data_IF_189738533065
#
_entry.id   IF_189738533065
#
_cell.length_a   1.000
_cell.length_b   1.000
_cell.length_c   1.000
_cell.angle_alpha   90.00
_cell.angle_beta   90.00
_cell.angle_gamma   90.00
#
_symmetry.space_group_name_H-M   'P 1'
#
loop_
_entity.id
_entity.type
_entity.pdbx_description
1 polymer ?
#
# COMPACT_ATOMS: atom_id res chain seq x y z
N UNK A 1 -8.06 5.71 13.42
CA UNK A 1 -7.21 6.97 13.68
C UNK A 1 -6.30 6.63 12.70
N UNK A 2 -5.56 7.51 11.85
CA UNK A 2 -4.08 6.91 11.05
C UNK A 2 -2.84 7.76 11.55
N UNK A 3 -2.09 7.58 12.00
CA UNK A 3 -0.93 7.73 12.77
C UNK A 3 0.35 8.03 11.14
N UNK A 4 0.87 9.05 11.13
CA UNK A 4 1.60 9.22 9.96
C UNK A 4 3.50 9.13 10.63
N UNK A 5 3.98 8.02 9.79
CA UNK A 5 5.24 7.75 10.03
C UNK A 5 6.22 8.32 8.76
N UNK A 6 7.64 8.54 8.77
CA UNK A 6 8.18 8.71 8.13
C UNK A 6 9.26 6.82 7.33
N UNK A 7 9.42 6.84 6.41
CA UNK A 7 9.79 5.80 5.90
C UNK A 7 11.05 5.67 6.57
N UNK A 8 12.42 6.50 6.69
CA UNK A 8 13.81 6.90 7.12
C UNK A 8 13.78 6.59 8.62
N UNK A 9 12.88 6.38 9.26
CA UNK A 9 12.65 6.25 10.92
C UNK A 9 12.62 4.19 10.82
N UNK A 10 11.75 3.72 10.04
CA UNK A 10 11.89 2.21 9.93
C UNK A 10 13.25 2.02 9.31
N UNK A 11 13.98 2.74 8.66
CA UNK A 11 15.12 2.09 8.04
C UNK A 11 16.19 2.39 9.20
N UNK A 12 16.05 3.25 9.90
CA UNK A 12 17.05 3.22 10.82
C UNK A 12 16.75 2.49 12.11
N UNK A 13 15.28 1.93 12.51
CA UNK A 13 14.93 1.42 13.23
C UNK A 13 13.63 0.03 12.61
N UNK A 14 13.92 -1.09 12.30
CA UNK A 14 13.50 -1.83 11.86
C UNK A 14 12.03 -2.56 12.82
N UNK A 15 12.76 -2.67 13.90
CA UNK A 15 11.40 -3.24 14.70
C UNK A 15 10.76 -2.25 15.06
N UNK A 16 10.51 -0.76 15.08
CA UNK A 16 9.19 -0.39 15.12
C UNK A 16 8.23 -1.30 14.10
N UNK A 17 8.66 -1.46 13.23
CA UNK A 17 7.59 -2.00 12.45
C UNK A 17 6.47 -3.07 12.50
N UNK A 18 6.85 -3.36 14.03
CA UNK A 18 5.97 -4.28 15.05
C UNK A 18 5.23 -3.82 16.07
N UNK A 19 5.77 -2.59 16.29
CA UNK A 19 4.62 -1.70 17.04
C UNK A 19 2.99 -1.78 16.52
N UNK A 20 2.40 -2.03 17.80
CA UNK A 20 0.97 -1.68 17.05
C UNK A 20 0.29 -0.42 16.87
N UNK A 21 -0.30 -0.36 15.77
CA UNK A 21 -0.95 1.11 15.61
C UNK A 21 -1.83 1.93 16.98
N UNK A 22 -1.75 2.96 16.83
CA UNK A 22 -2.11 4.17 17.82
C UNK A 22 -3.76 3.60 18.50
N UNK A 23 -3.84 3.89 19.59
CA UNK A 23 -4.89 2.99 20.69
C UNK A 23 -6.00 3.82 19.48
N UNK A 24 -7.08 2.67 19.39
CA UNK A 24 -8.73 2.82 19.41
C UNK A 24 -8.63 2.10 18.06
N UNK A 25 -10.21 1.91 17.85
CA UNK A 25 -10.60 0.99 17.11
C UNK A 25 -10.63 1.70 15.37
N UNK A 26 -10.54 0.96 14.57
CA UNK A 26 -9.87 1.03 13.09
C UNK A 26 -8.57 2.35 13.27
N UNK A 27 -7.59 1.83 13.81
CA UNK A 27 -6.43 2.42 13.60
C UNK A 27 -5.23 2.04 12.68
N UNK A 28 -4.58 2.62 11.86
CA UNK A 28 -3.23 2.01 11.47
C UNK A 28 -2.62 3.44 11.20
N UNK A 29 -1.27 3.14 10.10
CA UNK A 29 -0.06 4.24 9.85
C UNK A 29 -0.31 4.39 8.14
N UNK A 30 0.22 5.26 8.33
CA UNK A 30 0.69 5.93 6.84
C UNK A 30 2.05 5.87 7.20
N UNK A 31 2.54 5.75 5.78
CA UNK A 31 4.06 5.87 6.16
C UNK A 31 4.61 6.68 4.74
N UNK A 32 5.41 7.86 4.58
CA UNK A 32 6.06 8.90 3.86
C UNK A 32 7.10 8.70 3.85
N UNK A 33 7.59 8.17 2.04
CA UNK A 33 8.70 8.30 1.67
C UNK A 33 9.24 9.48 1.32
N UNK A 34 9.62 10.43 2.54
CA UNK A 34 10.51 11.12 2.72
C UNK A 34 11.91 11.32 2.43
N UNK A 35 12.66 12.52 1.88
CA UNK A 35 13.99 12.23 0.98
C UNK A 35 15.18 11.84 1.25
N UNK A 36 15.08 11.74 3.07
CA UNK A 36 16.17 11.13 3.38
C UNK A 36 16.08 9.39 3.60
N UNK A 37 14.62 9.11 2.99
CA UNK A 37 14.57 7.65 2.86
C UNK A 37 15.03 7.36 1.62
N UNK A 38 15.23 8.28 0.34
CA UNK A 38 15.06 8.24 -1.49
C UNK A 38 16.24 8.10 -1.33
N UNK A 39 16.48 6.91 -2.43
CA UNK A 39 17.92 6.42 -2.92
C UNK A 39 17.85 7.16 -4.20
N UNK A 40 18.57 7.15 -4.94
CA UNK A 40 19.19 7.92 -5.92
C UNK A 40 20.23 6.78 -6.63
N UNK A 41 20.36 6.68 -7.98
CA UNK A 41 20.70 5.94 -9.32
C UNK A 41 21.50 6.87 -9.78
N UNK A 42 22.95 6.07 -10.63
CA UNK A 42 23.29 7.12 -11.74
C UNK A 42 24.47 8.06 -10.80
N UNK A 43 25.05 7.93 -9.80
CA UNK A 43 25.93 8.31 -9.17
C UNK A 43 25.42 9.62 -8.31
N UNK A 44 23.99 9.51 -8.27
CA UNK A 44 23.48 10.79 -7.20
C UNK A 44 22.50 11.44 -8.22
N UNK A 45 22.50 11.63 -9.42
CA UNK A 45 21.61 12.09 -10.39
C UNK A 45 20.20 11.91 -10.68
N UNK A 46 19.60 10.81 -10.48
CA UNK A 46 18.67 10.43 -10.57
C UNK A 46 18.02 9.84 -9.54
N UNK A 47 17.00 10.10 -8.93
CA UNK A 47 15.77 9.45 -7.80
C UNK A 47 15.60 7.78 -8.18
N UNK A 48 15.84 6.82 -7.68
CA UNK A 48 15.51 5.51 -7.86
C UNK A 48 14.58 5.26 -7.52
N UNK A 49 12.98 5.03 -8.22
CA UNK A 49 12.07 4.88 -8.17
C UNK A 49 11.66 3.40 -7.52
N UNK A 50 12.21 2.62 -7.64
CA UNK A 50 12.07 1.51 -7.22
C UNK A 50 11.94 1.17 -6.10
N UNK A 51 10.83 0.41 -5.52
CA UNK A 51 10.35 0.32 -4.13
C UNK A 51 10.83 -1.10 -3.82
N UNK A 52 11.96 -1.83 -3.11
CA UNK A 52 12.01 -3.02 -2.73
C UNK A 52 12.45 -3.65 -1.22
N UNK A 53 11.88 -2.50 -0.71
CA UNK A 53 12.02 -3.15 0.72
C UNK A 53 10.21 -2.47 1.21
N UNK A 54 9.85 -2.80 2.46
CA UNK A 54 8.52 -2.83 3.30
C UNK A 54 9.53 -1.76 4.34
N UNK A 55 8.12 -0.81 5.05
CA UNK A 55 6.94 -0.82 4.20
C UNK A 55 6.34 0.13 3.23
N UNK A 56 5.33 0.02 2.53
CA UNK A 56 5.24 0.68 1.37
C UNK A 56 4.99 1.74 1.34
N UNK A 57 5.06 2.99 0.96
CA UNK A 57 4.74 4.28 1.13
C UNK A 57 3.15 4.27 0.38
N UNK A 58 2.83 5.64 1.39
CA UNK A 58 1.59 6.40 1.09
C UNK A 58 1.33 7.36 0.13
N UNK A 59 2.44 8.20 0.49
CA UNK A 59 2.86 9.51 -0.39
C UNK A 59 3.16 9.43 -1.88
N UNK A 60 2.98 8.00 -2.77
CA UNK A 60 3.67 8.02 -3.88
C UNK A 60 2.66 6.96 -4.79
N UNK A 61 2.08 7.60 -6.05
CA UNK A 61 1.42 6.57 -6.82
C UNK A 61 2.64 5.06 -6.81
N UNK A 62 1.63 4.03 -6.33
CA UNK A 62 2.78 2.73 -6.91
C UNK A 62 2.33 2.09 -8.34
N UNK A 63 2.76 1.80 -9.22
CA UNK A 63 3.01 0.95 -10.44
C UNK A 63 3.55 -0.26 -10.13
N UNK A 64 2.13 -1.62 -10.07
CA UNK A 64 2.87 -2.72 -10.28
C UNK A 64 3.11 -3.12 -11.32
N UNK A 65 4.50 -3.30 -11.90
CA UNK A 65 5.03 -4.07 -13.27
C UNK A 65 5.65 -5.33 -13.45
N UNK A 66 5.28 -6.19 -14.00
CA UNK A 66 5.40 -7.51 -14.72
C UNK A 66 5.50 -7.55 -16.14
N UNK A 67 6.96 -8.00 -16.10
CA UNK A 67 7.40 -8.34 -17.94
C UNK A 67 7.25 -9.71 -18.02
N UNK A 68 6.95 -10.61 -18.95
CA UNK A 68 6.38 -11.91 -19.48
C UNK A 68 6.86 -11.60 -20.74
N UNK A 69 7.82 -12.22 -21.07
CA UNK A 69 8.37 -12.36 -22.37
C UNK A 69 8.69 -10.80 -22.90
N UNK A 70 8.34 -10.14 -24.19
CA UNK A 70 8.34 -9.27 -24.67
C UNK A 70 7.50 -8.15 -24.24
N UNK A 71 5.99 -8.41 -23.38
CA UNK A 71 5.59 -7.95 -22.89
C UNK A 71 5.21 -7.28 -21.46
N UNK A 72 4.93 -5.91 -21.49
CA UNK A 72 4.82 -5.36 -20.15
C UNK A 72 3.96 -5.39 -19.71
N UNK A 73 3.55 -5.35 -18.03
CA UNK A 73 1.95 -5.52 -18.09
C UNK A 73 2.07 -4.12 -16.73
N UNK A 74 1.19 -3.09 -16.89
CA UNK A 74 1.19 -2.05 -15.91
C UNK A 74 -0.16 -1.67 -15.11
N UNK A 75 0.16 -1.82 -13.24
CA UNK A 75 -1.30 -1.42 -13.30
C UNK A 75 -0.35 -0.38 -11.48
N UNK A 76 -1.25 0.89 -12.27
CA UNK A 76 -1.12 1.92 -11.05
C UNK A 76 -1.83 1.40 -9.80
N UNK A 77 -1.83 1.62 -8.80
CA UNK A 77 -2.08 0.97 -7.33
C UNK A 77 -2.06 2.40 -6.23
N UNK A 78 -2.56 1.78 -5.33
CA UNK A 78 -2.00 2.68 -3.23
C UNK A 78 -2.46 1.72 -2.55
N UNK A 79 -1.36 0.88 -1.97
CA UNK A 79 -1.17 0.15 -1.05
C UNK A 79 -1.63 0.17 0.62
N UNK A 80 -2.81 0.40 0.80
CA UNK A 80 -3.31 0.94 2.36
C UNK A 80 -3.14 0.22 3.61
N UNK A 81 -2.18 0.38 4.42
CA UNK A 81 -1.82 -0.98 5.36
C UNK A 81 -3.08 -1.48 6.28
N UNK A 82 -3.83 -2.58 6.18
CA UNK A 82 -4.82 -2.63 6.95
C UNK A 82 -4.70 -2.47 8.53
N UNK A 83 -6.09 -2.08 8.72
CA UNK A 83 -6.64 -1.79 10.08
C UNK A 83 -6.19 -3.06 11.10
N UNK A 84 -5.78 -2.30 12.17
CA UNK A 84 -5.34 -2.99 13.39
C UNK A 84 -4.77 -3.84 13.47
N UNK A 85 -3.67 -3.69 12.31
CA UNK A 85 -2.38 -4.83 12.33
C UNK A 85 -1.05 -4.14 12.52
N UNK A 86 0.02 -4.47 12.45
CA UNK A 86 1.22 -3.86 12.89
C UNK A 86 1.84 -4.00 11.23
N UNK A 87 2.93 -2.78 11.05
CA UNK A 87 3.19 -2.62 9.25
C UNK A 87 3.99 -3.76 9.20
N UNK A 88 4.59 -4.38 10.22
CA UNK A 88 5.52 -5.83 9.74
C UNK A 88 4.55 -7.07 9.45
N UNK A 89 3.31 -6.92 9.23
CA UNK A 89 2.41 -8.21 8.84
C UNK A 89 2.04 -7.83 7.28
N UNK A 90 2.58 -6.98 7.19
CA UNK A 90 2.59 -6.84 5.69
C UNK A 90 1.31 -6.88 4.37
N UNK A 91 0.03 -6.54 5.42
CA UNK A 91 -0.77 -6.67 4.44
C UNK A 91 -1.53 -5.42 4.04
N UNK A 92 -2.02 -5.29 3.17
CA UNK A 92 -2.34 -3.88 2.65
C UNK A 92 -3.75 -3.88 1.74
N UNK A 93 -4.82 -2.95 1.90
CA UNK A 93 -5.73 -3.31 0.58
C UNK A 93 -5.13 -2.54 -0.38
N UNK A 94 -5.10 -3.36 -2.03
CA UNK A 94 -4.83 -2.30 -3.10
C UNK A 94 -5.97 -1.86 -3.80
N UNK A 95 -5.81 -0.51 -3.86
CA UNK A 95 -6.91 0.62 -4.36
C UNK A 95 -6.18 1.25 -5.69
N UNK A 96 -6.89 0.91 -6.36
CA UNK A 96 -6.70 1.20 -8.18
C UNK A 96 -6.92 2.88 -8.34
N UNK A 97 -5.56 3.32 -9.07
CA UNK A 97 -5.16 4.66 -9.05
C UNK A 97 -5.62 5.29 -10.23
N UNK A 98 -6.23 4.37 -11.59
CA UNK A 98 -6.60 4.79 -12.91
C UNK A 98 -7.45 3.77 -13.17
N UNK A 99 -8.13 4.00 -14.51
CA UNK A 99 -9.18 3.32 -15.40
C UNK A 99 -10.55 3.40 -14.90
N UNK A 100 -11.19 2.52 -15.11
CA UNK A 100 -12.39 2.07 -14.93
C UNK A 100 -12.85 2.10 -13.52
N UNK A 101 -11.70 1.55 -12.58
CA UNK A 101 -12.19 1.21 -11.41
C UNK A 101 -10.90 1.88 -10.75
N UNK A 102 -11.03 3.39 -10.41
CA UNK A 102 -10.12 3.90 -9.97
C UNK A 102 -11.08 4.74 -8.55
N UNK A 103 -10.26 4.12 -7.48
CA UNK A 103 -10.55 4.54 -5.81
C UNK A 103 -11.19 3.46 -6.10
N UNK A 104 -11.57 2.20 -7.00
CA UNK A 104 -11.84 0.92 -5.89
C UNK A 104 -11.03 0.00 -5.49
N UNK A 105 -11.35 -0.65 -4.15
CA UNK A 105 -10.34 -1.96 -3.97
C UNK A 105 -10.71 -3.14 -4.58
N UNK A 106 -9.20 -3.72 -5.37
CA UNK A 106 -8.76 -5.32 -5.70
C UNK A 106 -9.69 -5.99 -5.10
N UNK A 107 -9.67 -7.21 -5.30
CA UNK A 107 -10.98 -7.91 -4.80
C UNK A 107 -10.71 -9.54 -5.06
N UNK A 108 -9.91 -10.47 -4.14
CA UNK A 108 -9.70 -11.81 -4.50
C UNK A 108 -11.19 -12.06 -5.68
N UNK A 109 -11.06 -13.12 -5.91
CA UNK A 109 -12.11 -14.09 -6.60
C UNK A 109 -11.79 -15.38 -5.58
N UNK A 110 -12.64 -16.30 -5.83
CA UNK A 110 -12.78 -17.30 -4.84
C UNK A 110 -12.41 -18.56 -5.74
N UNK A 111 -11.83 -19.50 -4.71
CA UNK A 111 -11.66 -21.17 -5.44
C UNK A 111 -12.55 -21.27 -6.07
N UNK A 112 -13.86 -21.15 -6.21
CA UNK A 112 -15.39 -22.07 -6.38
C UNK A 112 -15.41 -20.83 -8.10
N UNK A 113 -14.99 -19.77 -8.22
CA UNK A 113 -15.15 -19.14 -9.07
C UNK A 113 -13.87 -19.47 -10.24
N UNK A 114 -13.40 -20.29 -10.07
CA UNK A 114 -12.68 -21.32 -11.33
C UNK A 114 -13.74 -22.08 -12.18
N UNK A 115 -13.43 -21.91 -13.57
CA UNK A 115 -13.63 -22.52 -14.42
C UNK A 115 -12.61 -23.49 -14.78
N UNK A 116 -12.67 -24.63 -14.78
CA UNK A 116 -11.44 -26.22 -15.31
C UNK A 116 -12.55 -26.44 -16.98
N UNK A 117 -11.55 -26.51 -17.32
CA UNK A 117 -11.74 -26.85 -18.69
C UNK A 117 -10.86 -28.02 -19.08
N UNK A 118 -10.55 -29.19 -19.87
CA UNK A 118 -9.86 -30.25 -20.06
C UNK A 118 -8.31 -29.89 -20.11
N UNK A 119 -8.21 -29.14 -20.23
CA UNK A 119 -6.16 -29.14 -20.23
C UNK A 119 -5.87 -27.56 -19.82
N UNK A 120 -6.95 -26.76 -19.02
CA UNK A 120 -6.70 -25.48 -18.23
C UNK A 120 -7.92 -25.12 -17.44
N UNK A 121 -6.96 -24.24 -16.57
CA UNK A 121 -8.08 -23.80 -15.29
C UNK A 121 -7.83 -22.27 -15.60
N UNK A 122 -8.98 -21.46 -15.58
CA UNK A 122 -9.32 -20.13 -15.92
C UNK A 122 -10.19 -19.39 -14.75
N UNK A 123 -9.80 -18.27 -13.85
CA UNK A 123 -10.32 -17.48 -13.07
C UNK A 123 -10.51 -16.25 -13.70
N UNK A 124 -12.08 -16.35 -13.06
CA UNK A 124 -13.01 -15.28 -13.32
C UNK A 124 -12.56 -14.25 -12.42
N UNK A 125 -11.94 -13.17 -13.13
CA UNK A 125 -11.62 -12.17 -11.89
C UNK A 125 -12.27 -11.31 -11.10
N UNK A 126 -13.24 -11.27 -9.90
CA UNK A 126 -14.14 -10.65 -9.61
C UNK A 126 -13.36 -8.87 -9.66
N UNK A 127 -14.21 -7.89 -10.51
CA UNK A 127 -14.30 -7.14 -10.77
C UNK A 127 -13.81 -6.04 -9.41
N UNK A 128 -12.76 -4.93 -9.19
CA UNK A 128 -12.85 -3.80 -8.57
C UNK A 128 -13.95 -3.58 -7.72
N UNK A 129 -14.37 -3.72 -6.12
CA UNK A 129 -15.41 -2.98 -5.95
C UNK A 129 -15.08 -2.07 -4.47
N UNK A 130 -15.88 -1.16 -4.07
CA UNK A 130 -16.23 -0.02 -3.05
C UNK A 130 -14.96 -0.79 -1.77
N UNK A 131 -14.21 -0.03 -1.07
CA UNK A 131 -13.68 -0.76 -0.27
C UNK A 131 -14.64 -1.03 1.16
N UNK A 132 -14.21 -2.45 1.65
CA UNK A 132 -14.78 -2.66 2.91
C UNK A 132 -14.13 -2.71 4.01
N UNK A 133 -13.88 -2.09 4.87
CA UNK A 133 -12.93 -2.72 5.90
C UNK A 133 -13.36 -4.05 6.70
N UNK A 134 -12.05 -4.80 7.06
CA UNK A 134 -11.81 -6.28 7.12
C UNK A 134 -12.49 -7.06 6.36
N UNK A 135 -12.79 -6.73 5.17
CA UNK A 135 -13.12 -8.03 4.08
C UNK A 135 -11.70 -8.48 3.70
N UNK A 136 -11.82 -9.90 4.23
CA UNK A 136 -10.72 -10.75 3.82
C UNK A 136 -10.15 -10.68 2.56
N UNK A 137 -11.28 -10.64 1.37
CA UNK A 137 -10.73 -11.14 0.29
C UNK A 137 -10.36 -9.65 -0.80
N UNK A 138 -10.43 -8.78 0.42
CA UNK A 138 -10.10 -6.96 -0.14
C UNK A 138 -8.54 -7.20 0.51
N UNK A 139 -7.75 -7.76 1.57
CA UNK A 139 -6.20 -7.73 1.93
C UNK A 139 -5.43 -8.80 1.62
N UNK A 140 -4.33 -8.23 1.13
CA UNK A 140 -3.33 -8.97 0.77
C UNK A 140 -2.08 -8.77 1.10
N UNK A 141 -1.82 -9.87 1.66
CA UNK A 141 -0.40 -10.15 2.39
C UNK A 141 0.78 -10.10 1.21
N UNK A 142 1.75 -9.09 1.12
CA UNK A 142 2.41 -8.75 -0.04
C UNK A 142 4.21 -9.49 0.62
N UNK A 143 4.17 -10.40 -0.24
CA UNK A 143 5.65 -10.95 -0.01
C UNK A 143 6.56 -10.61 -0.68
N UNK A 144 7.82 -9.89 0.02
CA UNK A 144 8.88 -10.05 -0.77
C UNK A 144 9.67 -11.02 -1.48
N UNK A 145 10.11 -11.61 -2.34
CA UNK A 145 11.03 -12.60 -2.72
C UNK A 145 12.41 -11.60 -3.92
N UNK A 146 13.44 -12.66 -4.10
CA UNK A 146 14.57 -12.38 -4.42
C UNK A 146 14.51 -11.80 -5.88
N UNK A 147 13.20 -11.91 -6.45
CA UNK A 147 13.30 -11.28 -7.63
C UNK A 147 11.93 -10.39 -8.13
N UNK A 148 11.24 -9.98 -6.95
CA UNK A 148 10.12 -9.28 -7.09
C UNK A 148 9.10 -9.20 -5.58
N UNK A 149 8.10 -9.26 -6.02
CA UNK A 149 7.20 -9.22 -4.88
C UNK A 149 5.98 -10.37 -5.39
N UNK A 150 4.89 -10.76 -4.52
CA UNK A 150 3.76 -11.75 -4.73
C UNK A 150 2.78 -11.16 -3.91
N UNK A 151 1.70 -11.49 -4.05
CA UNK A 151 0.55 -11.32 -3.46
C UNK A 151 -0.02 -12.56 -3.27
N UNK A 152 -0.58 -12.75 -1.57
CA UNK A 152 -1.37 -13.37 -1.06
C UNK A 152 -2.63 -13.07 -0.70
N UNK A 153 -4.17 -13.26 -0.87
CA UNK A 153 -5.34 -13.28 -0.49
C UNK A 153 -5.04 -13.86 1.30
N UNK A 154 -5.62 -12.71 2.14
CA UNK A 154 -5.65 -13.51 3.12
C UNK A 154 -7.29 -14.54 3.58
N UNK A 155 -8.12 -13.68 2.78
CA UNK A 155 -8.98 -15.40 2.63
C UNK A 155 -8.93 -16.33 1.96
N UNK A 156 -8.56 -17.60 3.02
CA UNK A 156 -8.35 -18.91 2.52
C UNK A 156 -8.53 -19.61 1.22
N UNK A 157 -9.65 -19.17 0.67
CA UNK A 157 -9.68 -19.71 -0.68
C UNK A 157 -9.78 -18.40 -1.70
N UNK A 158 -9.22 -17.54 -1.14
CA UNK A 158 -8.72 -16.46 -2.10
C UNK A 158 -7.81 -16.37 -3.42
N UNK A 159 -8.46 -15.75 -4.57
CA UNK A 159 -7.25 -16.10 -5.89
C UNK A 159 -7.34 -14.23 -6.06
N UNK A 160 -6.14 -14.14 -5.95
CA UNK A 160 -5.76 -12.29 -5.85
C UNK A 160 -6.06 -12.52 -7.48
N UNK A 161 -6.47 -11.12 -8.32
CA UNK A 161 -6.99 -10.52 -9.29
C UNK A 161 -5.37 -9.76 -10.07
N UNK A 162 -5.74 -10.45 -11.26
CA UNK A 162 -4.78 -9.71 -12.27
C UNK A 162 -2.97 -10.06 -11.95
N UNK A 163 -2.41 -8.83 -12.24
CA UNK A 163 -1.07 -9.26 -12.14
C UNK A 163 -0.89 -9.09 -9.84
N UNK A 164 -1.62 -9.07 -9.33
CA UNK A 164 -1.37 -9.35 -8.05
C UNK A 164 -0.86 -11.10 -7.87
N UNK A 165 -1.74 -11.79 -8.57
CA UNK A 165 -1.79 -13.29 -8.76
C UNK A 165 -0.37 -13.77 -9.29
N UNK A 166 0.21 -13.05 -9.88
CA UNK A 166 1.62 -13.62 -10.51
C UNK A 166 2.94 -12.93 -9.34
N UNK A 167 3.75 -13.93 -9.72
CA UNK A 167 5.23 -13.45 -8.97
C UNK A 167 6.21 -12.75 -10.13
N UNK A 168 6.88 -12.16 -8.72
CA UNK A 168 7.96 -11.61 -9.14
C UNK A 168 7.44 -9.96 -9.85
N UNK A 169 6.35 -9.00 -10.02
CA UNK A 169 6.31 -8.18 -10.11
C UNK A 169 6.94 -7.04 -9.38
N UNK A 170 7.60 -6.35 -9.88
CA UNK A 170 8.34 -4.77 -9.53
C UNK A 170 7.35 -3.79 -9.21
N UNK A 171 7.63 -2.93 -7.71
CA UNK A 171 7.28 -2.03 -7.19
C UNK A 171 7.43 -0.65 -8.00
N UNK A 172 7.29 0.42 -9.04
CA UNK A 172 7.76 2.03 -9.01
C UNK A 172 6.85 2.71 -8.26
N UNK A 173 7.41 3.53 -7.59
CA UNK A 173 7.15 4.85 -6.98
C UNK A 173 6.86 5.99 -8.38
N UNK A 174 6.08 6.91 -8.02
CA UNK A 174 5.84 8.04 -8.41
C UNK A 174 5.36 9.40 -7.80
N UNK A 175 5.93 10.24 -8.32
CA UNK A 175 5.63 11.50 -7.11
C UNK A 175 3.92 11.95 -7.83
N UNK A 176 2.81 12.08 -7.59
CA UNK A 176 1.44 12.26 -8.37
C UNK A 176 1.52 14.07 -8.28
N UNK A 177 1.52 14.52 -9.13
CA UNK A 177 1.43 15.79 -9.93
C UNK A 177 0.54 17.22 -9.24
N UNK A 178 -0.40 16.09 -8.80
CA UNK A 178 -1.40 16.78 -7.92
C UNK A 178 -1.72 16.22 -6.48
N UNK A 179 -0.77 16.16 -5.93
CA UNK A 179 -1.49 15.32 -4.42
C UNK A 179 0.14 15.65 -3.33
N UNK A 180 0.21 16.83 -2.84
CA UNK A 180 1.11 16.99 -1.45
C UNK A 180 0.12 16.56 -0.18
N UNK A 181 0.36 15.48 0.24
CA UNK A 181 -0.03 14.61 1.44
C UNK A 181 0.82 15.75 2.54
N UNK A 182 1.38 16.82 2.54
CA UNK A 182 1.84 17.64 3.25
C UNK A 182 1.20 18.99 3.90
N UNK A 183 0.05 19.21 2.47
CA UNK A 183 -1.16 19.69 2.79
C UNK A 183 -1.87 19.57 4.01
N UNK A 184 -2.11 18.15 4.20
CA UNK A 184 -2.94 17.34 4.97
C UNK A 184 -2.59 17.74 7.00
N UNK A 185 -1.23 17.64 6.82
CA UNK A 185 -0.26 17.83 7.83
C UNK A 185 -0.21 19.08 8.91
N UNK A 186 -1.07 19.69 8.37
CA UNK A 186 -0.80 21.35 9.00
C UNK A 186 -2.49 21.19 9.50
N UNK A 187 -3.45 20.89 9.26
CA UNK A 187 -4.36 20.35 10.01
C UNK A 187 -4.32 19.77 11.40
N UNK A 188 -3.37 18.95 11.45
CA UNK A 188 -3.66 18.39 13.15
C UNK A 188 -2.17 18.68 14.04
N UNK A 189 -1.73 19.97 13.77
CA UNK A 189 -1.61 20.36 15.49
C UNK A 189 -2.65 21.35 16.16
N UNK A 190 -3.03 21.01 16.95
CA UNK A 190 -4.58 21.50 17.63
C UNK A 190 -3.78 22.84 17.75
N UNK A 191 -4.13 23.55 17.61
CA UNK A 191 -4.41 25.34 17.96
C UNK A 191 -4.48 25.18 19.46
N UNK A 192 -3.71 25.61 20.17
CA UNK A 192 -3.94 25.46 21.89
C UNK A 192 -5.02 26.69 21.69
N UNK A 193 -5.96 26.82 22.78
CA UNK A 193 -6.52 28.04 22.88
C UNK A 193 -5.42 28.94 23.80
N UNK A 194 -5.16 30.15 23.48
CA UNK A 194 -4.35 30.58 24.33
C UNK A 194 -5.67 31.26 25.67
N UNK A 195 -5.31 30.68 26.99
CA UNK A 195 -6.13 30.72 28.35
C UNK A 195 -5.86 32.09 28.72
N UNK A 196 -6.69 33.20 28.28
CA UNK A 196 -6.09 34.66 28.95
C UNK A 196 -6.32 34.53 30.64
N UNK A 197 -5.35 34.39 31.09
CA UNK A 197 -5.28 34.30 32.76
C UNK A 197 -5.81 35.85 33.11
N UNK A 198 -6.86 36.14 33.48
CA UNK A 198 -7.36 37.29 34.09
C UNK A 198 -6.58 37.34 35.35
N UNK A 199 -5.18 38.36 35.50
CA UNK A 199 -5.47 38.34 36.65
C UNK A 199 -6.48 39.71 37.98
N UNK A 200 -7.34 39.23 39.03
CA UNK A 200 -7.96 39.71 39.65
C UNK A 200 -6.34 39.83 41.02
N UNK A 201 -6.57 40.97 41.07
CA UNK A 201 -5.97 41.57 42.33
C UNK A 201 -5.30 42.70 42.29
#
# INVERSE_FOLDING_TARGET
MYATRLLSMYKRNPSALSDPPPSGPNSSYLVILDEVAQTYSCFGLSKDNRIKNFPLPQNKNLTINLSAGESTFLEEAMFIPVLNQPLSSNRYYVIRREGKYQGQASTSSKEEDKTTCLCCSFVHDVKPRALKPFNDYQQFEIIKKSYGFQAKSIASNGIPPGLLREEGWALHASTPRNYQLSQALVQMIPCVPSYQISTFH
#
